data_IF_658006722966
#
_entry.id   IF_658006722966
#
_cell.length_a   1.000
_cell.length_b   1.000
_cell.length_c   1.000
_cell.angle_alpha   90.00
_cell.angle_beta   90.00
_cell.angle_gamma   90.00
#
_symmetry.space_group_name_H-M   'P 1'
#
loop_
_entity.id
_entity.type
_entity.pdbx_description
1 polymer ?
#
# COMPACT_ATOMS: atom_id res chain seq x y z
N UNK A 1 3.64 -0.12 2.17
CA UNK A 1 2.92 -0.78 2.28
C UNK A 1 1.58 -0.21 1.09
N UNK A 2 0.99 -0.53 0.13
CA UNK A 2 -0.74 0.29 -0.61
C UNK A 2 -1.70 -0.77 -0.10
N UNK A 3 -2.90 -0.44 0.07
CA UNK A 3 -3.99 -1.42 0.37
C UNK A 3 -4.76 -0.62 -0.29
N UNK A 4 -5.72 -1.48 -0.88
CA UNK A 4 -7.33 -1.00 -1.36
C UNK A 4 -8.42 -0.94 -0.65
N UNK A 5 -9.07 -0.21 -0.19
CA UNK A 5 -10.21 -0.16 0.86
C UNK A 5 -11.34 -0.53 0.33
N UNK A 6 -11.36 -0.68 -1.23
CA UNK A 6 -12.74 -1.26 -1.69
C UNK A 6 -12.82 -3.03 -1.80
N UNK A 7 -12.09 -3.25 -1.02
CA UNK A 7 -11.92 -4.75 -0.94
C UNK A 7 -13.13 -5.80 -0.25
N UNK A 8 -13.70 -6.58 -0.69
CA UNK A 8 -14.46 -7.65 -0.28
C UNK A 8 -14.16 -9.25 -0.30
N UNK A 9 -14.38 -9.55 0.68
CA UNK A 9 -14.25 -9.76 1.68
C UNK A 9 -12.54 -9.19 2.22
N UNK A 10 -12.92 -8.11 3.92
CA UNK A 10 -11.85 -7.77 4.07
C UNK A 10 -10.80 -8.45 4.72
N UNK A 11 -11.29 -9.78 4.85
CA UNK A 11 -10.79 -10.92 5.96
C UNK A 11 -9.20 -11.35 5.13
N UNK A 12 -9.37 -10.88 3.27
CA UNK A 12 -8.29 -11.32 2.29
C UNK A 12 -7.12 -10.97 3.03
N UNK A 13 -7.24 -9.68 3.69
CA UNK A 13 -5.89 -8.67 4.18
C UNK A 13 -6.07 -8.27 5.60
N UNK A 14 -7.04 -8.20 6.08
CA UNK A 14 -7.60 -7.66 7.15
C UNK A 14 -6.04 -7.90 8.54
N UNK A 15 -5.02 -8.70 8.13
CA UNK A 15 -4.01 -9.28 9.25
C UNK A 15 -2.66 -8.45 8.85
N UNK A 16 -2.70 -7.84 7.37
CA UNK A 16 -1.32 -6.87 6.76
C UNK A 16 -1.21 -5.75 7.86
N UNK A 17 -1.91 -5.41 8.25
CA UNK A 17 -2.00 -3.62 8.54
C UNK A 17 -2.23 -4.11 9.59
N UNK A 18 -1.96 -4.41 10.60
CA UNK A 18 -1.60 -5.50 11.94
C UNK A 18 0.09 -5.85 12.26
N UNK A 19 0.07 -6.81 11.34
CA UNK A 19 1.87 -6.48 11.07
C UNK A 19 2.51 -5.71 10.56
N UNK A 20 2.02 -4.81 9.78
CA UNK A 20 2.53 -3.59 9.29
C UNK A 20 3.28 -2.36 10.45
N UNK A 21 2.27 -2.51 11.54
CA UNK A 21 2.29 -1.84 13.03
C UNK A 21 3.63 -2.31 13.81
N UNK A 22 3.44 -4.39 13.83
CA UNK A 22 4.62 -4.40 14.91
C UNK A 22 5.88 -4.87 14.20
N UNK A 23 6.06 -4.50 12.97
CA UNK A 23 7.00 -4.18 12.02
C UNK A 23 7.68 -2.85 11.88
N UNK A 24 6.72 -1.89 12.46
CA UNK A 24 6.78 -0.51 12.24
C UNK A 24 7.22 -0.31 10.56
N UNK A 25 6.55 -0.93 9.82
CA UNK A 25 6.52 -0.39 8.27
C UNK A 25 5.29 0.17 7.83
N UNK A 26 5.57 1.29 7.08
CA UNK A 26 4.58 2.50 6.52
C UNK A 26 3.76 1.71 5.49
N UNK A 27 1.84 2.02 5.68
CA UNK A 27 1.47 1.66 5.30
C UNK A 27 0.19 2.83 4.63
N UNK A 28 -0.38 2.52 3.44
CA UNK A 28 -1.09 3.49 2.97
C UNK A 28 -2.71 3.26 2.75
N UNK A 29 -3.72 3.63 2.70
CA UNK A 29 -5.13 3.18 2.20
C UNK A 29 -5.63 3.87 0.36
N UNK A 30 -5.61 3.17 -0.54
CA UNK A 30 -5.90 4.14 -1.61
C UNK A 30 -7.55 3.36 -1.86
N UNK A 31 -8.63 4.49 -2.45
CA UNK A 31 -10.00 4.01 -2.11
C UNK A 31 -10.12 2.69 -3.42
N UNK A 32 -9.76 2.60 -4.61
CA UNK A 32 -9.77 1.68 -5.93
C UNK A 32 -8.80 0.47 -6.05
N UNK A 33 -9.07 -1.10 -5.59
CA UNK A 33 -8.35 -1.43 -5.84
C UNK A 33 -8.10 -2.17 -7.21
N UNK A 34 -8.73 -1.48 -8.55
CA UNK A 34 -8.80 -1.32 -9.94
C UNK A 34 -7.53 -0.48 -10.12
N UNK A 35 -7.87 0.65 -9.57
CA UNK A 35 -6.63 1.86 -9.79
C UNK A 35 -5.23 1.46 -9.42
N UNK A 36 -5.29 0.92 -8.37
CA UNK A 36 -4.00 -0.43 -7.90
C UNK A 36 -3.51 -1.35 -8.96
N UNK A 37 -4.54 -2.21 -9.41
CA UNK A 37 -3.95 -2.76 -10.61
C UNK A 37 -3.54 -2.42 -11.63
N UNK A 38 -4.36 -1.67 -11.87
CA UNK A 38 -3.95 -0.31 -13.66
C UNK A 38 -2.62 0.14 -13.04
N UNK A 39 -1.97 0.52 -12.38
CA UNK A 39 -0.87 1.52 -11.40
C UNK A 39 0.15 0.16 -11.46
N UNK A 40 -0.06 -1.02 -11.39
CA UNK A 40 0.76 -2.03 -11.43
C UNK A 40 1.18 -2.50 -13.16
N UNK A 41 0.32 -2.48 -13.93
CA UNK A 41 0.55 -2.61 -15.29
C UNK A 41 -0.51 -4.34 -14.90
N UNK A 42 -1.30 -4.67 -14.06
CA UNK A 42 -2.13 -5.80 -14.17
C UNK A 42 -3.57 -5.44 -14.65
N UNK A 43 -3.88 -6.73 -15.19
CA UNK A 43 -4.91 -6.31 -15.93
C UNK A 43 -6.51 -6.68 -14.74
N UNK A 44 -5.57 -7.21 -13.86
CA UNK A 44 -6.67 -7.52 -12.49
C UNK A 44 -6.57 -6.73 -11.53
N UNK A 45 -7.73 -6.39 -10.67
CA UNK A 45 -7.60 -5.55 -9.23
C UNK A 45 -6.60 -6.18 -8.79
N UNK A 46 -6.11 -5.49 -8.01
CA UNK A 46 -4.92 -5.87 -6.61
C UNK A 46 -5.28 -5.52 -5.31
N UNK A 47 -5.55 -5.84 -4.10
CA UNK A 47 -5.90 -5.12 -2.76
C UNK A 47 -5.00 -5.28 -2.24
N UNK A 48 -4.02 -5.34 -2.45
CA UNK A 48 -2.60 -5.45 -1.80
C UNK A 48 -1.08 -4.66 -2.31
N UNK A 49 -0.28 -4.11 -2.38
CA UNK A 49 0.62 -4.07 -3.14
C UNK A 49 2.04 -3.49 -1.89
N UNK A 50 3.39 -4.48 -2.22
CA UNK A 50 4.41 -3.81 -2.01
C UNK A 50 5.46 -3.58 -2.59
N UNK A 51 5.71 -2.09 -2.37
CA UNK A 51 7.17 -1.45 -2.97
C UNK A 51 8.51 -1.96 -2.57
N UNK A 52 9.07 -2.49 -3.27
CA UNK A 52 10.66 -2.28 -2.83
C UNK A 52 11.21 -1.55 -3.04
N UNK A 53 12.28 -0.74 -2.39
CA UNK A 53 13.21 0.14 -2.78
C UNK A 53 14.03 -0.62 -4.04
N UNK A 54 14.71 0.16 -4.89
CA UNK A 54 14.89 0.01 -5.51
C UNK A 54 16.23 1.19 -6.51
N UNK A 55 17.17 1.21 -7.05
CA UNK A 55 17.89 2.16 -7.30
C UNK A 55 17.44 3.03 -8.26
N UNK A 56 17.03 2.42 -9.26
CA UNK A 56 16.23 2.66 -10.76
C UNK A 56 15.11 3.77 -10.36
N UNK A 57 14.58 4.14 -9.28
CA UNK A 57 13.51 4.88 -8.81
C UNK A 57 13.75 5.59 -6.98
N UNK A 58 15.09 5.49 -6.94
CA UNK A 58 14.78 5.89 -5.21
C UNK A 58 14.52 6.99 -4.87
N UNK A 59 14.81 8.25 -5.41
CA UNK A 59 14.14 9.12 -5.17
C UNK A 59 12.23 9.68 -5.27
N UNK A 60 11.88 8.72 -6.12
CA UNK A 60 10.74 8.98 -6.08
C UNK A 60 10.23 7.84 -5.04
N UNK A 61 10.71 7.17 -4.25
CA UNK A 61 10.27 6.04 -3.58
C UNK A 61 10.45 6.62 -2.16
N UNK A 62 11.88 7.64 -1.81
CA UNK A 62 11.60 8.05 -0.89
C UNK A 62 11.01 9.15 0.00
N UNK A 63 10.52 10.27 -1.60
CA UNK A 63 9.40 11.30 -1.31
C UNK A 63 7.93 10.65 -1.18
N UNK A 64 7.76 9.72 -1.59
CA UNK A 64 6.55 9.09 -1.31
C UNK A 64 6.53 8.06 0.72
N UNK A 65 7.69 7.90 0.14
CA UNK A 65 7.93 7.23 1.89
C UNK A 65 7.49 8.84 2.92
N UNK A 66 8.15 9.50 2.77
CA UNK A 66 8.29 10.72 3.52
C UNK A 66 6.84 11.33 3.62
N UNK A 67 5.96 11.35 2.69
CA UNK A 67 4.33 11.47 2.48
C UNK A 67 3.53 10.60 3.57
N UNK A 68 3.68 9.13 3.22
CA UNK A 68 3.15 8.21 3.82
C UNK A 68 3.19 8.46 5.37
N UNK A 69 4.63 8.36 5.86
CA UNK A 69 5.10 8.73 7.17
C UNK A 69 4.14 9.71 7.83
N UNK A 70 3.67 10.79 6.92
CA UNK A 70 3.17 11.92 7.29
C UNK A 70 1.65 12.24 7.33
N UNK A 71 1.12 10.95 6.96
CA UNK A 71 -0.23 10.73 6.98
C UNK A 71 -0.42 9.89 8.56
N UNK A 72 -1.65 10.13 8.58
CA UNK A 72 -2.44 9.78 10.18
C UNK A 72 -2.52 8.28 10.40
N UNK A 73 -2.16 8.14 11.01
CA UNK A 73 -2.07 6.25 11.68
C UNK A 73 -3.71 5.87 11.27
N UNK A 74 -4.22 5.39 10.83
CA UNK A 74 -5.51 4.98 10.64
C UNK A 74 -5.84 4.21 12.22
N UNK A 75 -6.15 5.20 12.87
CA UNK A 75 -6.68 4.91 14.49
C UNK A 75 -8.00 3.96 14.24
#
# INVERSE_FOLDING_TARGET
MVLAGDTLPIEVYCHLPVMCEDQNLPYVYIPSKTDLGAATGSKRPTCVIMVKPHEDYQEAYDKCLEEVQALPTPL
#
